data_IF_665807820321
#
_entry.id   IF_665807820321
#
_cell.length_a   1.000
_cell.length_b   1.000
_cell.length_c   1.000
_cell.angle_alpha   90.00
_cell.angle_beta   90.00
_cell.angle_gamma   90.00
#
_symmetry.space_group_name_H-M   'P 1'
#
loop_
_entity.id
_entity.type
_entity.pdbx_description
1 polymer ?
#
# COMPACT_ATOMS: atom_id res chain seq x y z
N UNK A 1 -12.90 6.62 2.02
CA UNK A 1 -13.85 8.05 2.44
C UNK A 1 -14.02 8.31 3.92
N UNK A 2 -13.37 7.18 4.84
CA UNK A 2 -13.46 7.35 5.91
C UNK A 2 -12.66 8.80 6.49
N UNK A 3 -11.82 9.49 6.14
CA UNK A 3 -11.13 10.39 6.94
C UNK A 3 -11.79 11.45 6.79
N UNK A 4 -13.16 11.41 7.88
CA UNK A 4 -14.06 12.74 7.76
C UNK A 4 -13.58 14.01 8.10
N UNK A 5 -13.02 14.42 8.89
CA UNK A 5 -12.64 15.68 9.63
C UNK A 5 -12.12 16.11 7.42
N UNK A 6 -11.50 15.56 7.08
CA UNK A 6 -10.23 15.91 6.12
C UNK A 6 -11.52 16.35 4.96
N UNK A 7 -12.07 15.00 4.68
CA UNK A 7 -13.33 14.93 3.69
C UNK A 7 -14.32 16.25 3.87
N UNK A 8 -14.57 16.94 4.93
CA UNK A 8 -15.11 18.00 5.08
C UNK A 8 -15.12 18.97 5.13
N UNK A 9 -13.54 19.46 5.00
CA UNK A 9 -13.15 20.61 4.44
C UNK A 9 -12.94 20.58 2.91
N UNK A 10 -12.07 19.44 2.49
CA UNK A 10 -11.49 19.33 1.09
C UNK A 10 -12.97 19.72 0.37
N UNK A 11 -13.90 18.82 0.57
CA UNK A 11 -15.01 18.76 -0.39
C UNK A 11 -15.68 19.84 -0.29
N UNK A 12 -16.25 20.82 0.79
CA UNK A 12 -16.75 21.71 0.45
C UNK A 12 -16.01 22.77 -0.17
N UNK A 13 -14.45 22.95 -0.15
CA UNK A 13 -13.91 24.30 -1.00
C UNK A 13 -13.25 24.14 -2.12
N UNK A 14 -13.34 22.93 -2.46
CA UNK A 14 -13.00 22.18 -3.86
C UNK A 14 -14.34 22.61 -4.41
N UNK A 15 -13.66 23.00 -5.71
CA UNK A 15 -14.23 23.18 -7.51
C UNK A 15 -15.06 21.89 -7.51
N UNK A 16 -13.68 20.63 -8.01
CA UNK A 16 -13.60 19.47 -8.54
C UNK A 16 -13.25 18.32 -7.55
N UNK A 17 -13.99 17.62 -7.38
CA UNK A 17 -13.39 15.94 -6.18
C UNK A 17 -12.94 14.81 -7.04
N UNK A 18 -11.99 14.51 -7.69
CA UNK A 18 -11.51 13.58 -8.15
C UNK A 18 -10.81 12.26 -6.92
N UNK A 19 -11.62 11.34 -7.65
CA UNK A 19 -11.25 9.97 -6.60
C UNK A 19 -11.56 8.65 -7.59
N UNK A 20 -11.39 7.72 -7.23
CA UNK A 20 -10.95 6.10 -7.78
C UNK A 20 -12.78 5.96 -7.78
N UNK A 21 -13.57 5.57 -9.02
CA UNK A 21 -14.87 5.22 -9.79
C UNK A 21 -15.23 3.85 -8.57
N UNK A 22 -14.27 3.50 -7.53
CA UNK A 22 -14.37 2.44 -6.43
C UNK A 22 -15.29 2.85 -5.85
N UNK A 23 -15.25 4.39 -5.09
CA UNK A 23 -16.03 5.10 -4.04
C UNK A 23 -17.20 5.64 -4.81
N UNK A 24 -18.07 4.75 -4.10
CA UNK A 24 -19.62 5.05 -4.29
C UNK A 24 -19.91 6.98 -3.80
N UNK A 25 -20.00 7.64 -4.66
CA UNK A 25 -20.11 8.92 -4.69
C UNK A 25 -21.25 9.27 -3.93
N UNK A 26 -22.24 9.01 -3.32
CA UNK A 26 -23.37 9.12 -3.09
C UNK A 26 -22.27 8.94 -1.10
N UNK A 27 -21.84 8.47 -0.92
CA UNK A 27 -20.24 8.42 0.70
C UNK A 27 -20.11 9.61 0.25
N UNK A 28 -19.74 10.60 -0.58
CA UNK A 28 -19.03 11.59 -0.56
C UNK A 28 -20.00 13.12 -0.44
N UNK A 29 -21.29 12.49 -0.53
CA UNK A 29 -22.10 13.61 -0.63
C UNK A 29 -22.83 14.68 0.76
N UNK A 30 -22.47 14.04 1.93
CA UNK A 30 -22.49 14.66 3.37
C UNK A 30 -21.36 15.35 3.36
N UNK A 31 -20.19 15.07 2.42
CA UNK A 31 -18.85 16.23 2.10
C UNK A 31 -18.87 17.55 1.62
N UNK A 32 -20.45 17.44 1.35
CA UNK A 32 -20.10 18.72 0.07
C UNK A 32 -20.06 18.41 -1.15
N UNK A 33 -19.69 17.17 -1.57
CA UNK A 33 -19.00 16.66 -2.96
C UNK A 33 -20.22 16.26 -4.18
N UNK A 34 -21.84 16.57 -3.94
CA UNK A 34 -22.40 16.84 -4.71
C UNK A 34 -22.28 17.60 -5.77
N UNK A 35 -22.41 17.26 -7.30
CA UNK A 35 -22.24 17.61 -8.42
C UNK A 35 -20.53 18.15 -9.09
N UNK A 36 -19.50 17.45 -7.92
CA UNK A 36 -17.93 17.96 -7.85
C UNK A 36 -17.22 16.68 -7.88
N UNK A 37 -17.69 15.46 -8.01
CA UNK A 37 -17.21 14.37 -8.42
C UNK A 37 -17.37 14.23 -10.24
N UNK A 38 -15.34 14.15 -9.68
CA UNK A 38 -15.02 13.78 -11.12
C UNK A 38 -14.23 11.85 -10.84
N UNK A 39 -14.95 10.90 -11.22
CA UNK A 39 -14.21 9.49 -10.90
C UNK A 39 -13.21 8.85 -12.00
N UNK A 40 -12.38 8.47 -11.82
CA UNK A 40 -11.25 7.81 -12.48
C UNK A 40 -11.12 6.50 -12.42
N UNK A 41 -11.03 5.55 -13.82
CA UNK A 41 -10.77 3.98 -13.76
C UNK A 41 -9.62 3.78 -12.10
N UNK A 42 -9.78 2.72 -11.62
CA UNK A 42 -8.92 1.57 -11.21
C UNK A 42 -8.00 2.14 -9.68
N UNK A 43 -6.90 2.41 -9.35
CA UNK A 43 -5.94 2.96 -8.65
C UNK A 43 -5.05 4.02 -9.33
N UNK A 44 -5.00 4.88 -8.89
CA UNK A 44 -4.29 6.45 -8.56
C UNK A 44 -2.89 6.24 -8.92
N UNK A 45 -2.41 4.86 -7.84
CA UNK A 45 -1.18 3.61 -8.58
C UNK A 45 -0.88 3.29 -9.94
N UNK A 46 -1.89 3.25 -10.96
CA UNK A 46 -1.56 2.79 -11.85
C UNK A 46 -1.27 4.01 -12.76
N UNK A 47 -1.88 4.86 -12.27
CA UNK A 47 -1.56 6.06 -12.93
C UNK A 47 0.09 6.50 -12.49
N UNK A 48 0.36 6.88 -11.64
CA UNK A 48 1.92 8.00 -10.92
C UNK A 48 2.48 6.86 -11.25
N UNK A 49 2.64 5.21 -11.57
CA UNK A 49 3.46 4.14 -11.32
C UNK A 49 3.45 4.51 -12.99
N UNK A 50 2.98 4.77 -13.72
CA UNK A 50 2.61 3.98 -15.51
C UNK A 50 4.11 4.08 -15.67
N UNK A 51 4.73 4.73 -15.64
CA UNK A 51 6.21 4.64 -16.66
C UNK A 51 7.31 4.77 -15.46
N UNK A 52 6.69 3.86 -14.22
CA UNK A 52 7.79 3.57 -12.87
C UNK A 52 8.38 2.12 -13.70
N UNK A 53 9.57 2.37 -13.74
CA UNK A 53 10.67 0.92 -13.95
C UNK A 53 11.48 0.64 -12.77
N UNK A 54 11.96 -0.43 -11.92
CA UNK A 54 12.43 -0.63 -10.88
C UNK A 54 14.39 -0.56 -10.58
N UNK A 55 14.66 0.46 -10.04
CA UNK A 55 15.86 0.07 -9.90
C UNK A 55 16.18 -0.94 -8.92
N UNK A 56 17.15 -1.92 -9.89
CA UNK A 56 17.69 -3.16 -8.78
C UNK A 56 19.03 -2.29 -7.64
N UNK A 57 19.23 -1.01 -8.03
CA UNK A 57 20.19 -0.34 -6.73
C UNK A 57 19.64 -0.50 -5.08
N UNK A 58 18.08 -0.92 -4.83
CA UNK A 58 17.84 -1.08 -3.95
C UNK A 58 17.94 -1.98 -3.49
N UNK A 59 18.26 -3.38 -4.19
CA UNK A 59 18.52 -4.82 -3.65
C UNK A 59 20.16 -5.02 -2.92
N UNK A 60 20.92 -3.67 -3.72
CA UNK A 60 22.47 -3.82 -3.27
C UNK A 60 22.62 -2.83 -2.20
N UNK A 61 22.12 -2.02 -1.93
CA UNK A 61 22.11 -0.76 -0.72
C UNK A 61 21.61 -1.85 0.40
N UNK A 62 20.65 -2.44 0.14
CA UNK A 62 19.69 -3.72 1.06
C UNK A 62 20.78 -4.92 1.60
N UNK A 63 21.68 -5.19 1.09
CA UNK A 63 22.46 -6.71 0.76
C UNK A 63 21.45 -7.76 0.08
N UNK A 64 20.63 -7.86 -0.27
CA UNK A 64 19.17 -8.97 -0.88
C UNK A 64 20.02 -9.62 -2.02
N UNK A 65 19.50 -10.59 -1.63
CA UNK A 65 20.09 -11.96 -2.86
C UNK A 65 18.36 -12.02 -3.21
N UNK A 66 18.40 -11.71 -4.75
CA UNK A 66 16.90 -11.87 -6.06
C UNK A 66 17.09 -13.46 -6.06
N UNK A 67 17.76 -14.24 -5.96
CA UNK A 67 17.26 -15.74 -6.06
C UNK A 67 16.91 -16.34 -4.90
N UNK A 68 16.24 -15.15 -3.56
CA UNK A 68 15.65 -15.86 -2.36
C UNK A 68 14.33 -15.16 -2.12
N UNK A 69 13.48 -15.47 -1.60
CA UNK A 69 12.59 -14.66 -1.07
C UNK A 69 12.77 -13.52 -0.52
N UNK A 70 12.38 -12.54 -0.44
CA UNK A 70 11.95 -11.06 -0.01
C UNK A 70 10.62 -10.62 0.20
N UNK A 71 10.57 -10.20 1.21
CA UNK A 71 9.33 -10.05 1.83
C UNK A 71 9.89 -8.38 2.59
N UNK A 72 9.00 -7.96 1.99
CA UNK A 72 8.61 -6.07 2.67
C UNK A 72 7.14 -6.27 3.60
N UNK A 73 7.60 -5.71 4.75
CA UNK A 73 6.77 -5.45 6.02
C UNK A 73 6.90 -3.91 6.39
N UNK A 74 5.81 -3.64 6.30
CA UNK A 74 5.30 -1.94 7.15
C UNK A 74 4.64 -1.92 8.14
N UNK A 75 4.60 -1.77 9.32
CA UNK A 75 4.36 -1.88 10.58
C UNK A 75 3.18 -1.16 10.71
N UNK A 76 2.14 -1.39 11.24
CA UNK A 76 0.97 -0.86 11.42
C UNK A 76 1.01 0.65 12.70
N UNK A 77 0.21 1.80 12.26
CA UNK A 77 0.35 3.18 12.75
C UNK A 77 0.41 3.44 14.03
N UNK A 78 0.73 1.81 14.98
CA UNK A 78 0.54 2.05 16.31
C UNK A 78 1.68 2.44 17.33
N UNK A 79 1.91 2.72 17.93
CA UNK A 79 2.65 3.45 18.52
C UNK A 79 4.14 2.62 19.11
N UNK A 80 3.92 1.12 19.29
CA UNK A 80 4.61 0.21 19.59
C UNK A 80 4.51 -1.22 19.01
N UNK A 81 5.35 -1.82 18.79
CA UNK A 81 5.33 -3.33 18.06
C UNK A 81 4.32 -4.46 18.77
N UNK A 82 4.76 -3.73 19.89
CA UNK A 82 4.25 -4.65 21.15
C UNK A 82 3.12 -4.37 22.16
N UNK A 83 2.60 -3.47 22.13
CA UNK A 83 1.41 -2.78 22.62
C UNK A 83 0.36 -2.97 21.90
N UNK A 84 0.11 -3.69 21.83
CA UNK A 84 -1.30 -4.36 21.32
C UNK A 84 -1.79 -5.23 22.30
N UNK A 85 -2.72 -5.74 23.12
CA UNK A 85 -3.25 -6.71 24.00
C UNK A 85 -3.65 -7.97 23.55
N UNK A 86 -4.62 -7.82 22.50
CA UNK A 86 -5.94 -8.58 22.08
C UNK A 86 -5.40 -9.03 20.62
N UNK A 87 -4.21 -9.00 20.04
CA UNK A 87 -4.29 -9.50 18.61
C UNK A 87 -2.77 -9.08 18.05
N UNK A 88 -1.75 -10.16 17.83
CA UNK A 88 -0.40 -9.69 17.57
C UNK A 88 0.30 -10.27 16.79
N UNK A 89 -1.10 -10.20 15.85
CA UNK A 89 -0.76 -11.21 14.23
C UNK A 89 0.42 -10.24 13.21
N UNK A 90 0.63 -8.79 13.99
CA UNK A 90 2.07 -8.75 13.38
C UNK A 90 3.35 -9.24 13.75
N UNK A 91 3.27 -9.43 15.10
CA UNK A 91 4.65 -9.50 15.51
C UNK A 91 4.56 -11.20 15.44
N UNK A 92 3.54 -12.16 15.08
CA UNK A 92 3.22 -13.42 14.39
C UNK A 92 3.65 -13.07 13.15
N UNK A 93 3.60 -12.46 12.10
CA UNK A 93 4.29 -12.40 11.07
C UNK A 93 5.55 -12.34 11.29
N UNK A 94 6.13 -11.05 11.93
CA UNK A 94 7.74 -10.89 12.14
C UNK A 94 8.13 -12.18 12.55
N UNK A 95 7.79 -12.98 14.02
CA UNK A 95 8.56 -13.90 14.04
C UNK A 95 8.56 -15.42 12.72
N UNK A 96 7.64 -15.23 12.09
CA UNK A 96 7.34 -16.59 11.19
C UNK A 96 8.54 -15.82 10.37
N UNK A 97 8.98 -14.94 9.72
CA UNK A 97 9.69 -14.19 9.13
C UNK A 97 11.67 -14.25 9.46
N UNK A 98 11.32 -14.28 10.30
CA UNK A 98 12.75 -14.05 11.62
C UNK A 98 13.34 -15.37 10.40
N UNK A 99 14.92 -14.54 10.17
CA UNK A 99 15.76 -15.29 9.41
C UNK A 99 15.79 -15.21 7.99
N UNK A 100 14.95 -14.87 7.46
CA UNK A 100 14.22 -14.39 5.82
C UNK A 100 15.30 -13.29 5.42
N UNK A 101 14.87 -13.64 4.37
CA UNK A 101 15.13 -11.79 3.80
C UNK A 101 14.16 -10.76 3.70
N UNK A 102 14.06 -10.49 5.32
CA UNK A 102 12.70 -9.74 5.54
C UNK A 102 13.08 -7.96 5.81
N UNK A 103 12.66 -7.25 4.82
CA UNK A 103 12.97 -5.52 5.26
C UNK A 103 11.80 -4.96 5.65
N UNK A 104 12.00 -4.66 7.59
CA UNK A 104 10.97 -4.05 8.04
C UNK A 104 11.16 -2.52 8.03
N UNK A 105 9.98 -1.73 7.39
CA UNK A 105 9.63 -0.87 7.44
C UNK A 105 8.61 0.84 8.21
N UNK A 106 9.40 0.39 9.63
CA UNK A 106 8.95 1.37 10.66
C UNK A 106 8.17 2.37 10.25
N UNK A 107 7.19 3.18 11.34
CA UNK A 107 6.23 4.24 11.16
C UNK A 107 6.88 5.40 11.81
N UNK A 108 7.57 4.71 13.18
CA UNK A 108 7.59 5.55 14.32
C UNK A 108 9.15 5.11 14.65
N UNK A 109 9.89 5.96 15.40
CA UNK A 109 10.99 5.84 15.63
C UNK A 109 11.32 4.68 16.61
N UNK A 110 10.21 4.73 18.10
CA UNK A 110 10.02 3.67 18.72
C UNK A 110 9.64 2.35 18.11
N UNK A 111 9.40 2.21 17.33
CA UNK A 111 9.04 0.94 16.29
C UNK A 111 10.68 0.78 15.35
N UNK A 112 11.19 1.11 15.07
CA UNK A 112 12.59 1.52 14.77
C UNK A 112 13.37 0.93 15.61
N UNK A 113 13.87 1.50 17.07
CA UNK A 113 14.70 1.27 18.10
C UNK A 113 14.11 -0.15 18.54
N UNK A 114 13.17 -0.37 18.65
CA UNK A 114 12.25 -1.66 18.80
C UNK A 114 13.13 -2.83 18.08
N UNK A 115 13.01 -2.28 16.86
CA UNK A 115 13.19 -3.61 15.56
C UNK A 115 14.87 -3.93 15.62
N UNK A 116 15.44 -2.80 15.65
CA UNK A 116 16.79 -2.72 15.87
C UNK A 116 17.69 -3.10 16.73
N UNK A 117 16.85 -3.05 17.95
CA UNK A 117 17.45 -4.05 19.43
C UNK A 117 17.65 -5.66 19.43
N UNK A 118 16.55 -5.91 18.33
CA UNK A 118 16.15 -7.32 18.52
C UNK A 118 17.74 -7.98 16.99
N UNK A 119 18.28 -6.95 16.23
CA UNK A 119 18.92 -7.56 15.28
C UNK A 119 18.18 -8.58 13.96
N UNK A 120 16.96 -8.91 14.29
CA UNK A 120 16.47 -10.01 13.21
C UNK A 120 15.73 -10.11 11.92
N UNK A 121 15.86 -8.67 11.72
CA UNK A 121 15.28 -8.32 10.27
C UNK A 121 16.68 -7.02 9.89
N UNK A 122 16.56 -6.82 8.43
CA UNK A 122 16.64 -5.39 7.64
C UNK A 122 15.32 -4.25 7.97
N UNK A 123 16.45 -3.30 8.71
CA UNK A 123 15.71 -1.73 8.80
C UNK A 123 16.60 -0.91 8.71
N UNK A 124 16.15 -0.47 6.92
CA UNK A 124 16.92 0.61 6.35
C UNK A 124 17.27 2.01 7.06
N UNK A 125 18.49 2.55 7.19
CA UNK A 125 18.62 3.59 8.44
C UNK A 125 17.78 4.77 8.13
N UNK A 126 17.36 5.10 6.60
CA UNK A 126 17.19 6.21 6.29
C UNK A 126 15.92 5.92 5.24
N UNK A 127 15.31 6.62 4.53
CA UNK A 127 14.24 6.30 3.15
C UNK A 127 14.83 5.92 2.30
N UNK A 128 14.40 4.94 1.51
CA UNK A 128 14.70 4.12 0.72
C UNK A 128 13.73 4.38 -0.60
N UNK A 129 14.03 3.61 -1.80
CA UNK A 129 12.95 3.94 -3.10
C UNK A 129 12.50 2.47 -2.94
N UNK A 130 11.41 2.46 -2.01
CA UNK A 130 10.23 1.53 -1.36
C UNK A 130 9.58 1.34 -2.70
N UNK A 131 9.31 1.73 -4.04
CA UNK A 131 8.62 1.35 -4.90
C UNK A 131 9.51 0.52 -6.05
N UNK A 132 10.80 0.83 -5.70
CA UNK A 132 11.87 -0.61 -6.51
C UNK A 132 11.74 -1.78 -5.32
N UNK A 133 11.76 -1.49 -3.94
CA UNK A 133 12.23 -2.48 -3.23
C UNK A 133 10.27 -3.61 -3.54
N UNK A 134 9.09 -2.30 -3.35
CA UNK A 134 8.00 -2.97 -3.19
C UNK A 134 7.91 -3.94 -5.16
N UNK A 135 8.79 -3.81 -6.28
CA UNK A 135 8.28 -4.05 -7.05
C UNK A 135 9.46 -5.49 -7.36
N UNK A 136 10.29 -5.81 -6.28
CA UNK A 136 11.47 -6.61 -6.81
C UNK A 136 10.89 -7.51 -5.32
N UNK A 137 9.72 -7.22 -4.68
CA UNK A 137 9.45 -8.45 -3.15
C UNK A 137 8.76 -9.71 -4.49
N UNK A 138 8.46 -10.38 -3.23
CA UNK A 138 7.86 -11.64 -3.40
C UNK A 138 6.89 -12.07 -2.78
N UNK A 139 6.57 -10.88 -1.66
CA UNK A 139 5.67 -10.76 -1.07
C UNK A 139 5.77 -9.10 -0.11
N UNK A 140 4.83 -8.51 0.04
CA UNK A 140 4.04 -7.01 0.74
C UNK A 140 3.59 -7.99 2.05
N UNK A 141 3.48 -7.31 3.49
CA UNK A 141 2.70 -7.68 4.33
C UNK A 141 2.34 -5.78 4.73
N UNK A 142 1.25 -5.20 4.53
CA UNK A 142 1.26 -3.79 5.37
C UNK A 142 0.22 -4.05 5.51
N UNK A 143 0.24 -2.84 6.83
CA UNK A 143 -1.54 -1.71 7.41
C UNK A 143 -1.68 -0.67 6.34
N UNK A 144 -0.70 -0.09 5.69
CA UNK A 144 -1.01 0.80 4.39
C UNK A 144 -1.56 0.97 3.36
N UNK A 145 -2.53 2.07 3.29
CA UNK A 145 -3.50 1.78 1.93
C UNK A 145 -2.36 2.11 1.27
N UNK A 146 -1.88 2.70 0.71
CA UNK A 146 -0.74 3.20 0.02
C UNK A 146 -0.07 2.66 -0.71
N UNK A 147 1.00 1.79 -0.11
CA UNK A 147 1.76 0.46 0.39
C UNK A 147 1.58 -0.59 -0.22
N UNK A 148 0.04 -0.83 0.07
CA UNK A 148 -0.68 -2.23 -0.26
C UNK A 148 -1.83 -1.80 -1.61
N UNK A 149 -1.72 -0.85 -2.11
CA UNK A 149 -1.83 -0.12 -3.70
C UNK A 149 -1.51 -0.52 -4.49
N UNK A 150 0.09 0.23 -4.16
CA UNK A 150 1.41 0.12 -5.33
C UNK A 150 2.18 -1.33 -5.47
N UNK A 151 1.83 -2.28 -4.50
CA UNK A 151 2.29 -3.66 -4.78
C UNK A 151 1.12 -4.35 -5.80
N UNK A 152 -0.29 -4.08 -5.13
CA UNK A 152 -1.05 -4.39 -6.39
C UNK A 152 -1.33 -3.66 -7.55
N UNK A 153 -0.13 -2.71 -7.96
CA UNK A 153 -0.34 -1.84 -8.97
C UNK A 153 1.05 -2.44 -9.74
N UNK A 154 2.21 -2.55 -9.16
CA UNK A 154 2.98 -3.32 -9.36
C UNK A 154 3.36 -4.93 -9.90
N UNK A 155 2.19 -5.47 -9.07
CA UNK A 155 2.22 -7.15 -9.30
C UNK A 155 2.67 -7.35 -8.51
N UNK A 156 3.00 -6.99 -7.46
CA UNK A 156 3.35 -7.59 -6.31
C UNK A 156 2.07 -8.28 -4.88
N UNK A 157 2.43 -9.55 -4.46
CA UNK A 157 1.28 -10.28 -3.87
C UNK A 157 1.74 -9.34 -2.50
N UNK A 158 0.34 -9.25 -2.29
CA UNK A 158 0.09 -8.37 -0.76
C UNK A 158 -1.19 -8.50 0.10
N UNK A 159 -0.57 -9.17 1.58
CA UNK A 159 -1.47 -8.80 2.06
C UNK A 159 -1.11 -7.62 3.10
N UNK A 160 -2.99 -7.19 3.43
CA UNK A 160 -3.15 -6.43 4.53
C UNK A 160 -3.17 -7.15 6.10
N UNK A 161 -2.71 -6.30 6.63
CA UNK A 161 -3.05 -6.27 8.11
C UNK A 161 -3.77 -5.46 8.84
N UNK A 162 -4.45 -4.52 7.95
CA UNK A 162 -5.23 -3.52 8.69
C UNK A 162 -6.47 -4.06 9.30
N UNK A 163 -7.04 -3.69 10.35
CA UNK A 163 -8.07 -4.46 11.13
C UNK A 163 -9.02 -3.53 11.02
N UNK A 164 -9.10 -2.27 10.85
CA UNK A 164 -10.19 -1.10 10.42
C UNK A 164 -11.04 -1.47 9.56
N UNK A 165 -12.17 -0.96 9.26
CA UNK A 165 -13.28 -0.50 8.18
C UNK A 165 -12.40 -0.12 6.57
N UNK A 166 -11.91 -1.03 5.97
CA UNK A 166 -11.50 -0.57 4.62
C UNK A 166 -12.04 0.18 3.76
N UNK A 167 -11.48 1.15 3.24
CA UNK A 167 -11.82 2.66 1.93
C UNK A 167 -12.53 1.25 0.79
N UNK A 168 -13.32 1.61 0.38
CA UNK A 168 -14.40 1.21 -1.05
C UNK A 168 -13.19 0.90 -1.72
N UNK A 169 -12.15 0.95 -2.31
CA UNK A 169 -10.88 0.81 -2.97
C UNK A 169 -10.27 -0.61 -2.66
N UNK A 170 -9.98 -0.91 -1.21
CA UNK A 170 -9.61 -2.06 -0.19
C UNK A 170 -10.64 -2.81 -0.55
N UNK A 171 -11.85 -2.66 0.04
CA UNK A 171 -13.14 -3.31 -0.56
C UNK A 171 -13.01 -4.16 -1.42
N UNK A 172 -13.19 -3.10 -2.90
CA UNK A 172 -12.84 -3.80 -4.39
C UNK A 172 -12.06 -4.44 -4.27
N UNK A 173 -10.66 -4.20 -4.12
CA UNK A 173 -9.48 -5.06 -4.27
C UNK A 173 -9.30 -6.42 -3.08
N UNK A 174 -9.81 -6.53 -2.41
CA UNK A 174 -9.86 -7.57 -1.40
C UNK A 174 -11.29 -8.83 -2.17
N UNK A 175 -12.25 -8.42 -2.73
CA UNK A 175 -13.22 -9.03 -3.41
C UNK A 175 -12.86 -9.60 -4.77
N UNK A 176 -11.75 -8.57 -5.23
CA UNK A 176 -11.27 -8.99 -6.23
C UNK A 176 -10.12 -10.15 -6.52
N UNK A 177 -9.74 -10.36 -5.21
CA UNK A 177 -8.52 -10.78 -5.05
C UNK A 177 -7.20 -10.80 -4.96
N UNK A 178 -7.02 -9.39 -5.46
CA UNK A 178 -5.84 -8.49 -5.81
C UNK A 178 -5.39 -8.18 -4.05
N UNK A 179 -5.75 -7.60 -3.25
CA UNK A 179 -5.15 -7.59 -1.90
C UNK A 179 -5.99 -8.50 -1.10
N UNK A 180 -4.79 -9.07 -0.37
CA UNK A 180 -5.53 -10.47 0.69
C UNK A 180 -5.48 -9.60 1.80
N UNK A 181 -6.64 -10.16 2.81
CA UNK A 181 -6.37 -9.97 4.70
C UNK A 181 -6.09 -11.01 5.06
N UNK A 182 -5.00 -10.58 6.02
CA UNK A 182 -4.15 -11.37 7.02
C UNK A 182 -5.09 -12.02 7.60
N UNK A 183 -5.09 -13.39 8.18
CA UNK A 183 -5.95 -13.75 9.68
C UNK A 183 -5.08 -13.95 9.99
N UNK A 184 -4.30 -15.20 9.43
CA UNK A 184 -3.25 -16.09 10.34
C UNK A 184 -2.08 -15.56 9.78
N UNK A 185 -0.84 -16.03 10.80
CA UNK A 185 0.70 -15.91 10.63
C UNK A 185 1.08 -16.93 9.76
N UNK A 186 0.39 -17.74 9.76
CA UNK A 186 1.11 -19.30 8.72
C UNK A 186 0.32 -19.22 7.59
N UNK A 187 -0.60 -17.61 6.78
CA UNK A 187 -1.20 -17.91 5.40
C UNK A 187 0.07 -16.76 4.56
N UNK A 188 1.26 -16.60 5.36
CA UNK A 188 2.35 -15.91 4.86
C UNK A 188 3.42 -17.05 4.22
N UNK A 189 3.00 -16.78 2.97
CA UNK A 189 3.91 -18.32 1.91
C UNK A 189 5.66 -17.56 1.79
N UNK A 190 6.41 -18.25 2.31
CA UNK A 190 7.84 -17.45 2.07
C UNK A 190 8.22 -18.50 0.81
N UNK A 191 7.98 -18.05 -0.56
CA UNK A 191 8.37 -18.55 -1.63
C UNK A 191 8.75 -17.34 -2.77
N UNK A 192 9.63 -17.52 -3.60
CA UNK A 192 9.72 -16.52 -4.94
C UNK A 192 8.48 -16.66 -5.74
N UNK A 193 8.32 -15.33 -6.24
CA UNK A 193 6.47 -15.22 -6.89
C UNK A 193 7.04 -16.20 -8.20
N UNK A 194 6.93 -17.03 -8.88
CA UNK A 194 7.30 -17.40 -9.97
C UNK A 194 6.75 -16.50 -10.94
N UNK A 195 7.58 -16.04 -12.25
CA UNK A 195 7.06 -15.01 -12.93
C UNK A 195 6.09 -14.37 -13.70
N UNK A 196 4.97 -15.14 -13.10
CA UNK A 196 3.97 -15.14 -13.74
C UNK A 196 3.01 -13.88 -12.52
N UNK A 197 2.62 -12.80 -12.48
CA UNK A 197 1.86 -12.25 -11.87
C UNK A 197 1.07 -12.77 -11.05
N UNK A 198 0.20 -12.11 -10.20
CA UNK A 198 -0.72 -12.19 -9.28
C UNK A 198 -1.77 -11.49 -9.83
N UNK A 199 -2.45 -12.39 -10.65
CA UNK A 199 -3.51 -11.78 -12.00
C UNK A 199 -3.68 -10.46 -12.60
N UNK A 200 -3.01 -11.04 -13.97
CA UNK A 200 -3.13 -10.09 -15.41
C UNK A 200 -1.60 -9.24 -15.49
N UNK A 201 -1.34 -9.36 -16.72
CA UNK A 201 -0.38 -7.70 -17.03
C UNK A 201 -0.35 -6.38 -16.08
N UNK A 202 0.44 -6.15 -15.76
CA UNK A 202 0.77 -4.75 -15.05
C UNK A 202 -0.35 -3.55 -15.58
N UNK A 203 -0.88 -3.81 -15.24
CA UNK A 203 -2.26 -2.24 -15.47
C UNK A 203 -1.36 -0.93 -15.31
N UNK A 204 -0.78 -0.44 -16.20
CA UNK A 204 -0.33 0.67 -16.68
C UNK A 204 -1.61 2.12 -17.25
N UNK A 205 -1.74 3.09 -16.82
CA UNK A 205 -3.06 4.49 -17.40
C UNK A 205 -2.34 5.94 -17.27
N UNK A 206 -3.06 6.40 -18.62
CA UNK A 206 -2.32 7.38 -18.96
C UNK A 206 -2.06 8.44 -17.73
N UNK A 207 -1.39 8.95 -17.22
CA UNK A 207 -1.64 9.87 -16.34
C UNK A 207 -1.93 11.37 -16.74
N UNK A 208 -2.08 11.57 -18.22
CA UNK A 208 -3.01 12.83 -18.47
C UNK A 208 -4.15 12.90 -18.37
N UNK A 209 -4.97 11.75 -18.37
CA UNK A 209 -6.25 11.42 -18.15
C UNK A 209 -6.88 12.16 -16.35
N UNK A 210 -5.44 11.93 -15.24
CA UNK A 210 -5.68 12.15 -14.14
C UNK A 210 -5.50 14.02 -14.05
N UNK A 211 -4.48 14.13 -14.75
CA UNK A 211 -4.61 15.74 -14.95
C UNK A 211 -5.36 16.39 -15.37
N UNK A 212 -5.96 16.15 -16.23
CA UNK A 212 -7.52 16.30 -16.89
C UNK A 212 -8.35 16.95 -16.15
N UNK A 213 -8.73 15.72 -15.04
CA UNK A 213 -10.15 15.25 -14.50
C UNK A 213 -9.58 16.31 -13.31
N UNK A 214 -8.21 16.77 -13.24
CA UNK A 214 -7.73 18.05 -11.74
C UNK A 214 -7.83 19.00 -12.73
N UNK A 215 -7.05 19.12 -13.73
CA UNK A 215 -8.00 20.70 -14.35
C UNK A 215 -9.36 20.99 -14.93
N UNK A 216 -10.14 20.12 -14.76
CA UNK A 216 -11.31 20.55 -14.82
C UNK A 216 -12.36 21.34 -13.71
N UNK A 217 -11.16 21.39 -12.68
CA UNK A 217 -11.74 22.73 -11.86
C UNK A 217 -11.40 23.98 -12.12
N UNK A 218 -10.31 24.28 -13.34
CA UNK A 218 -9.96 25.85 -13.90
C UNK A 218 -10.51 26.12 -15.13
N UNK A 219 -10.98 25.22 -15.69
CA UNK A 219 -11.89 25.20 -17.11
C UNK A 219 -12.95 25.34 -16.96
N UNK A 220 -13.06 26.97 -17.24
CA UNK A 220 -14.94 27.10 -17.18
C UNK A 220 -15.43 26.80 -18.50
N UNK A 221 -16.50 26.21 -18.06
CA UNK A 221 -17.79 25.65 -18.86
C UNK A 221 -18.26 27.14 -19.61
#
# INVERSE_FOLDING_TARGET
EWATVQHNVNCRLAKAVVVPDAIPQERLYRYGARNKIRPYEGLKEEYYLADFEPDAAVLSELGLDRSRPIVVLRTPPAVSLYHRFENDLFRQVLDRVRGEQAVVLPRTEDQRAELERTGDWIVPPRAIDAQSLVAYADLVVSAGGTMNREAVALGTPVYTTFEGRPGAVDERLITEGRLRRLEHAEDVKLAKRGGVPVSGERVRRDPALLTDLLLSAVIRA
#
